data_IF_693996308522
#
_entry.id   IF_693996308522
#
_cell.length_a   1.000
_cell.length_b   1.000
_cell.length_c   1.000
_cell.angle_alpha   90.00
_cell.angle_beta   90.00
_cell.angle_gamma   90.00
#
_symmetry.space_group_name_H-M   'P 1'
#
loop_
_entity.id
_entity.type
_entity.pdbx_description
1 polymer ?
#
# COMPACT_ATOMS: atom_id res chain seq x y z
N UNK A 1 -14.67 8.90 -8.99
CA UNK A 1 -16.05 9.77 -8.21
C UNK A 1 -16.88 8.72 -7.89
N UNK A 2 -17.60 8.25 -8.97
CA UNK A 2 -18.68 7.61 -9.41
C UNK A 2 -18.86 6.78 -8.39
N UNK A 3 -17.48 5.44 -8.02
CA UNK A 3 -17.49 4.49 -7.18
C UNK A 3 -18.42 5.22 -5.94
N UNK A 4 -17.11 6.01 -4.99
CA UNK A 4 -17.47 6.63 -3.60
C UNK A 4 -18.88 7.64 -3.64
N UNK A 5 -19.63 7.27 -4.77
CA UNK A 5 -21.18 8.22 -4.47
C UNK A 5 -21.85 7.12 -4.61
N UNK A 6 -21.87 5.56 -5.43
CA UNK A 6 -22.73 4.62 -5.07
C UNK A 6 -22.31 4.18 -3.86
N UNK A 7 -21.16 4.31 -2.91
CA UNK A 7 -21.16 3.55 -2.00
C UNK A 7 -21.79 4.37 -0.30
N UNK A 8 -22.02 5.97 -0.46
CA UNK A 8 -22.76 6.97 0.25
C UNK A 8 -24.19 6.24 -0.15
N UNK A 9 -24.65 5.83 -1.23
CA UNK A 9 -25.83 5.96 -1.60
C UNK A 9 -26.35 4.19 -1.46
N UNK A 10 -25.61 3.47 -1.01
CA UNK A 10 -25.92 2.04 -0.97
C UNK A 10 -25.87 1.79 0.19
N UNK A 11 -24.76 2.31 1.14
CA UNK A 11 -24.54 1.82 2.54
C UNK A 11 -24.48 3.47 4.04
N UNK A 12 -25.40 4.33 2.72
CA UNK A 12 -25.23 5.48 3.90
C UNK A 12 -24.31 5.96 4.57
N UNK A 13 -22.96 5.68 3.86
CA UNK A 13 -22.02 6.58 4.42
C UNK A 13 -21.41 7.93 3.82
N UNK A 14 -20.62 8.87 4.59
CA UNK A 14 -20.02 9.90 4.95
C UNK A 14 -19.46 9.61 3.30
N UNK A 15 -19.44 10.97 2.44
CA UNK A 15 -18.71 10.98 1.24
C UNK A 15 -17.31 10.59 1.72
N UNK A 16 -16.64 11.05 2.94
CA UNK A 16 -14.97 10.69 3.23
C UNK A 16 -15.26 9.65 3.41
N UNK A 17 -15.42 8.70 4.11
CA UNK A 17 -15.76 6.67 4.57
C UNK A 17 -15.61 6.19 2.87
N UNK A 18 -16.99 6.76 2.05
CA UNK A 18 -16.97 6.44 0.95
C UNK A 18 -15.85 6.16 0.17
N UNK A 19 -15.05 7.84 -0.27
CA UNK A 19 -14.17 8.00 -0.92
C UNK A 19 -12.93 7.10 -0.72
N UNK A 20 -12.55 7.02 0.70
CA UNK A 20 -11.75 5.92 1.24
C UNK A 20 -11.81 4.84 1.07
N UNK A 21 -12.98 3.82 0.72
CA UNK A 21 -13.01 3.00 0.49
C UNK A 21 -13.62 2.53 -1.05
N UNK A 22 -13.83 3.23 -1.58
CA UNK A 22 -13.67 3.59 -3.53
C UNK A 22 -12.15 3.13 -3.83
N UNK A 23 -11.72 4.43 -3.21
CA UNK A 23 -9.78 4.17 -3.05
C UNK A 23 -9.16 2.91 -3.05
N UNK A 24 -9.63 2.61 -1.72
CA UNK A 24 -8.99 0.85 -1.51
C UNK A 24 -9.78 0.03 -2.60
N UNK A 25 -10.77 -0.16 -2.68
CA UNK A 25 -11.42 -1.31 -3.74
C UNK A 25 -10.74 -0.97 -5.24
N UNK A 26 -10.13 0.75 -5.42
CA UNK A 26 -9.47 0.54 -7.01
C UNK A 26 -8.25 0.24 -7.01
N UNK A 27 -7.63 0.20 -5.55
CA UNK A 27 -6.46 -0.27 -5.47
C UNK A 27 -6.48 -1.92 -5.19
N UNK A 28 -7.29 -2.45 -4.78
CA UNK A 28 -7.28 -4.04 -4.91
C UNK A 28 -8.02 -4.31 -6.32
N UNK A 29 -8.22 -3.90 -7.12
CA UNK A 29 -9.22 -4.29 -8.14
C UNK A 29 -8.70 -4.83 -9.03
N UNK A 30 -6.95 -5.08 -9.17
CA UNK A 30 -6.02 -5.52 -9.86
C UNK A 30 -5.04 -5.68 -8.89
N UNK A 31 -4.68 -7.26 -7.92
CA UNK A 31 -3.88 -7.14 -7.60
C UNK A 31 -3.39 -9.27 -8.26
N UNK A 32 -2.10 -8.50 -8.82
CA UNK A 32 -1.52 -10.08 -9.86
C UNK A 32 -0.74 -10.74 -9.22
N UNK A 33 -0.69 -10.59 -7.63
CA UNK A 33 0.00 -11.38 -6.81
C UNK A 33 0.12 -12.58 -7.18
N UNK A 34 1.36 -13.53 -7.06
CA UNK A 34 2.10 -14.77 -7.51
C UNK A 34 2.05 -15.21 -6.14
N UNK A 35 1.60 -16.96 -6.55
CA UNK A 35 2.19 -17.60 -4.86
C UNK A 35 0.31 -18.53 -4.71
N UNK A 36 0.68 -19.28 -3.31
CA UNK A 36 -0.61 -20.03 -3.17
C UNK A 36 -1.50 -19.18 -2.92
N UNK A 37 -3.05 -19.79 -3.13
CA UNK A 37 -4.15 -18.66 -2.18
C UNK A 37 -4.15 -18.17 -1.19
N UNK A 38 -3.50 -19.06 -0.01
CA UNK A 38 -3.07 -18.76 1.20
C UNK A 38 -2.34 -17.50 1.70
N UNK A 39 -1.29 -17.68 0.54
CA UNK A 39 -0.22 -16.38 0.89
C UNK A 39 -0.57 -14.67 0.17
N UNK A 40 -1.59 -15.74 -0.93
CA UNK A 40 -2.04 -14.59 -2.24
C UNK A 40 -3.01 -13.93 -0.83
N UNK A 41 -4.25 -14.16 0.09
CA UNK A 41 -4.96 -13.60 1.11
C UNK A 41 -4.18 -13.10 1.88
N UNK A 42 -3.02 -13.75 2.49
CA UNK A 42 -2.81 -13.08 3.49
C UNK A 42 -1.84 -11.41 3.12
N UNK A 43 -1.01 -11.66 1.99
CA UNK A 43 -0.83 -10.81 1.38
C UNK A 43 -1.25 -9.39 1.00
N UNK A 44 -2.73 -9.97 0.75
CA UNK A 44 -4.00 -8.71 0.43
C UNK A 44 -4.16 -7.84 1.42
N UNK A 45 -4.15 -9.06 2.85
CA UNK A 45 -4.52 -8.00 3.50
C UNK A 45 -3.76 -6.99 4.12
N UNK A 46 -2.12 -7.57 4.30
CA UNK A 46 -1.20 -6.81 4.71
C UNK A 46 -0.72 -5.93 3.70
N UNK A 47 -1.38 -5.67 2.40
CA UNK A 47 -0.93 -4.49 1.47
C UNK A 47 -2.17 -3.50 2.00
N UNK A 48 -3.54 -3.81 2.19
CA UNK A 48 -4.62 -3.25 2.59
C UNK A 48 -3.84 -2.33 3.75
N UNK A 49 -3.42 -2.89 4.70
CA UNK A 49 -3.15 -2.45 6.07
C UNK A 49 -2.15 -1.45 5.62
N UNK A 50 -0.56 -1.42 4.78
CA UNK A 50 0.35 -0.52 4.07
C UNK A 50 -0.43 0.33 3.43
N UNK A 51 -1.24 0.16 2.63
CA UNK A 51 -1.76 1.46 1.89
C UNK A 51 -3.20 2.51 2.73
N UNK A 52 -3.47 1.78 3.60
CA UNK A 52 -3.58 2.91 4.75
C UNK A 52 -3.07 3.59 5.60
N UNK A 53 -1.60 2.80 6.23
CA UNK A 53 -0.55 3.99 6.84
C UNK A 53 0.04 5.09 6.02
N UNK A 54 0.31 4.13 4.87
CA UNK A 54 0.83 5.34 3.72
C UNK A 54 -0.71 6.52 3.57
N UNK A 55 -1.60 6.09 3.25
CA UNK A 55 -2.56 7.69 3.51
C UNK A 55 -2.18 8.58 5.16
N UNK A 56 -2.04 7.36 6.01
CA UNK A 56 -1.98 8.41 7.17
C UNK A 56 -0.40 9.09 7.24
N UNK A 57 0.17 8.07 6.97
CA UNK A 57 1.32 9.18 6.51
C UNK A 57 1.21 10.53 5.67
N UNK A 58 0.79 10.34 4.42
CA UNK A 58 0.72 11.51 3.84
C UNK A 58 -0.07 12.54 4.17
N UNK A 59 -1.12 12.42 5.13
CA UNK A 59 -1.95 13.24 5.62
C UNK A 59 -0.95 14.20 6.62
N UNK A 60 0.33 13.78 7.18
CA UNK A 60 1.53 14.43 8.18
C UNK A 60 2.19 14.95 6.96
N UNK A 61 2.49 14.94 5.80
CA UNK A 61 3.68 15.75 4.96
C UNK A 61 2.48 16.51 4.53
N UNK A 62 4.03 17.35 4.31
CA UNK A 62 3.66 19.17 4.22
C UNK A 62 3.14 18.90 2.71
N UNK A 63 2.54 20.22 2.31
CA UNK A 63 1.75 20.02 1.46
C UNK A 63 2.55 20.61 -0.07
N UNK A 64 3.20 21.15 0.00
CA UNK A 64 4.41 21.04 -0.96
C UNK A 64 5.32 19.84 -1.50
N UNK A 65 5.14 18.88 -0.31
CA UNK A 65 6.13 17.66 -0.52
C UNK A 65 4.94 16.78 -0.75
N UNK A 66 3.82 16.95 -0.76
CA UNK A 66 2.81 15.64 -0.71
C UNK A 66 2.33 15.12 -2.31
N UNK A 67 2.60 15.19 -3.15
CA UNK A 67 2.41 14.98 -4.96
C UNK A 67 3.81 14.25 -4.98
N UNK A 68 4.91 14.74 -5.00
CA UNK A 68 5.80 13.55 -4.73
C UNK A 68 5.69 12.36 -3.76
N UNK A 69 5.58 12.37 -2.44
CA UNK A 69 5.06 11.68 -1.47
C UNK A 69 4.03 10.42 -1.91
N UNK A 70 3.17 11.19 -2.86
CA UNK A 70 1.96 10.06 -3.37
C UNK A 70 2.44 9.39 -4.17
N UNK A 71 3.14 10.04 -5.64
CA UNK A 71 3.84 9.18 -6.64
C UNK A 71 4.93 8.18 -5.61
N UNK A 72 5.77 8.34 -4.93
CA UNK A 72 6.13 7.56 -4.38
C UNK A 72 5.78 6.55 -3.78
N UNK A 73 4.96 6.40 -3.30
CA UNK A 73 3.79 5.29 -2.32
C UNK A 73 3.15 4.47 -3.42
N UNK A 74 2.59 5.76 -4.55
CA UNK A 74 1.49 4.56 -4.94
C UNK A 74 2.44 3.77 -6.31
N UNK A 75 3.89 4.32 -6.50
CA UNK A 75 5.15 3.33 -6.98
C UNK A 75 5.38 2.33 -6.39
N UNK A 76 5.15 2.02 -5.23
CA UNK A 76 5.78 1.29 -3.85
C UNK A 76 4.51 -0.12 -4.03
N UNK A 77 2.78 0.74 -3.71
CA UNK A 77 1.81 0.05 -3.50
C UNK A 77 1.98 -0.87 -5.27
N UNK A 78 1.62 -0.10 -6.61
CA UNK A 78 1.81 -0.81 -7.55
C UNK A 78 2.95 -2.09 -7.61
N UNK A 79 4.12 -2.01 -7.63
CA UNK A 79 4.98 -3.09 -7.41
C UNK A 79 4.80 -3.91 -6.81
N UNK A 80 3.86 -3.82 -5.22
CA UNK A 80 3.90 -4.36 -4.19
C UNK A 80 3.03 -5.36 -4.51
N UNK A 81 1.96 -5.33 -5.53
CA UNK A 81 0.60 -5.93 -6.05
C UNK A 81 1.23 -6.89 -7.70
N UNK A 82 1.92 -6.53 -7.85
CA UNK A 82 2.74 -7.57 -9.17
C UNK A 82 3.53 -8.81 -8.39
N UNK A 83 4.24 -8.61 -7.69
CA UNK A 83 5.10 -9.16 -6.55
C UNK A 83 4.76 -10.56 -6.52
N UNK A 84 5.14 -11.59 -5.78
CA UNK A 84 5.14 -12.99 -5.20
C UNK A 84 4.65 -12.72 -3.87
N UNK A 85 3.91 -13.58 -3.38
CA UNK A 85 3.17 -13.22 -2.36
C UNK A 85 3.93 -13.21 -0.97
N UNK A 86 5.05 -14.30 -0.96
CA UNK A 86 5.96 -14.46 -0.04
C UNK A 86 7.01 -13.55 0.28
N UNK A 87 7.37 -12.64 -0.96
CA UNK A 87 7.98 -11.64 -0.56
C UNK A 87 7.44 -10.16 0.37
N UNK A 88 5.93 -10.23 -0.35
CA UNK A 88 5.39 -9.38 0.50
C UNK A 88 5.19 -9.93 2.10
N UNK A 89 4.90 -11.41 2.31
CA UNK A 89 4.28 -11.16 3.41
C UNK A 89 6.13 -11.10 4.41
N UNK A 90 6.83 -11.29 3.93
CA UNK A 90 8.63 -11.39 4.56
C UNK A 90 8.59 -9.92 4.67
N UNK A 91 8.04 -9.10 3.74
CA UNK A 91 8.19 -7.40 3.77
C UNK A 91 7.44 -6.89 5.03
N UNK A 92 6.25 -7.26 4.95
CA UNK A 92 5.18 -6.83 6.29
C UNK A 92 4.68 -7.34 7.33
N UNK A 93 5.02 -8.26 7.04
CA UNK A 93 4.34 -9.25 8.24
C UNK A 93 4.66 -8.81 9.85
N UNK A 94 6.09 -8.35 9.44
CA UNK A 94 6.08 -8.09 11.33
C UNK A 94 6.22 -6.47 11.86
N UNK A 95 5.80 -5.63 10.40
CA UNK A 95 5.32 -4.54 11.01
C UNK A 95 3.92 -3.88 11.40
N UNK A 96 4.15 -3.98 13.09
CA UNK A 96 2.83 -3.56 13.74
C UNK A 96 2.53 -2.09 13.85
N UNK A 97 3.73 -0.94 13.41
CA UNK A 97 4.05 0.31 13.40
C UNK A 97 2.57 0.76 13.28
N UNK A 98 2.31 2.03 13.04
CA UNK A 98 1.08 2.80 12.64
C UNK A 98 1.92 4.35 11.93
N UNK A 99 1.00 4.62 11.09
CA UNK A 99 1.44 6.27 10.49
C UNK A 99 3.23 6.31 9.49
N UNK A 100 3.55 7.03 10.22
CA UNK A 100 5.02 7.78 10.23
C UNK A 100 6.15 6.44 10.64
N UNK A 101 5.75 6.15 11.68
CA UNK A 101 6.54 4.79 12.37
C UNK A 101 6.51 3.58 11.52
N UNK A 102 5.52 3.63 10.54
CA UNK A 102 4.98 2.59 9.82
C UNK A 102 5.80 2.39 8.37
N UNK A 103 5.70 3.46 7.96
CA UNK A 103 7.01 4.22 6.81
C UNK A 103 8.41 4.06 7.23
N UNK A 104 8.43 4.38 7.77
CA UNK A 104 10.10 4.34 8.56
C UNK A 104 10.41 2.85 8.59
N UNK A 105 9.28 2.44 9.54
CA UNK A 105 9.92 0.30 9.51
C UNK A 105 9.60 -0.56 8.48
N UNK A 106 8.64 0.21 7.68
CA UNK A 106 8.72 -0.59 5.84
C UNK A 106 10.04 -0.02 5.33
N UNK A 107 10.68 1.55 5.45
CA UNK A 107 11.74 1.25 4.62
C UNK A 107 12.89 0.77 5.20
N UNK A 108 13.03 0.64 6.54
CA UNK A 108 13.98 0.19 6.99
C UNK A 108 13.90 -1.42 6.33
N UNK A 109 13.06 -1.85 6.86
CA UNK A 109 12.89 -3.20 6.16
C UNK A 109 13.02 -3.53 4.79
N UNK A 110 12.84 -2.93 4.05
CA UNK A 110 12.99 -3.62 2.27
C UNK A 110 14.65 -2.84 1.97
N UNK A 111 15.08 -1.62 3.30
CA UNK A 111 16.70 -1.31 3.07
C UNK A 111 17.40 -3.16 2.96
N UNK A 112 16.93 -3.48 4.30
CA UNK A 112 17.79 -4.32 4.80
C UNK A 112 17.73 -5.57 3.77
N UNK A 113 16.16 -6.10 3.44
CA UNK A 113 16.01 -7.41 2.66
C UNK A 113 16.73 -7.49 1.39
N UNK A 114 17.26 -8.74 1.18
CA UNK A 114 17.68 -8.83 0.40
C UNK A 114 16.70 -9.61 -0.52
N UNK A 115 14.88 -9.42 -0.75
CA UNK A 115 14.39 -10.71 -1.52
C UNK A 115 14.23 -9.81 -2.92
N UNK A 116 13.19 -10.56 -3.77
CA UNK A 116 13.13 -9.71 -5.07
C UNK A 116 12.33 -8.61 -5.27
N UNK A 117 11.29 -8.78 -4.26
CA UNK A 117 10.44 -6.96 -4.06
C UNK A 117 11.31 -5.77 -3.56
N UNK A 118 11.96 -6.34 -2.75
CA UNK A 118 12.71 -5.40 -2.12
C UNK A 118 14.18 -4.68 -2.73
N UNK A 119 14.80 -5.44 -3.60
CA UNK A 119 15.40 -5.37 -4.62
C UNK A 119 14.74 -4.33 -6.28
N UNK A 120 13.80 -4.98 -6.18
CA UNK A 120 12.79 -4.00 -7.80
C UNK A 120 12.39 -2.67 -6.97
N UNK A 121 12.05 -2.43 -5.40
CA UNK A 121 12.00 -1.14 -5.24
C UNK A 121 12.52 -0.14 -5.03
N UNK A 122 14.32 -0.83 -4.41
CA UNK A 122 15.65 -0.44 -4.70
C UNK A 122 15.64 0.45 -6.25
N UNK A 123 15.76 -0.37 -6.82
CA UNK A 123 16.05 0.20 -8.44
C UNK A 123 15.24 1.08 -9.10
N UNK A 124 13.95 0.82 -9.09
CA UNK A 124 12.73 1.25 -9.54
C UNK A 124 12.11 2.70 -9.06
N UNK A 125 12.22 2.65 -7.37
CA UNK A 125 11.55 4.22 -6.59
C UNK A 125 12.91 4.92 -6.29
N UNK A 126 13.89 3.94 -5.81
CA UNK A 126 14.72 4.79 -4.65
C UNK A 126 15.97 5.03 -5.78
N UNK A 127 16.62 4.41 -7.05
CA UNK A 127 17.69 4.78 -8.09
C UNK A 127 18.65 4.13 -7.35
N UNK A 128 18.78 2.62 -6.28
CA UNK A 128 19.60 2.39 -5.78
C UNK A 128 19.81 0.71 -5.83
#
# INVERSE_FOLDING_TARGET
MKRAWELVKRFKETISSALKKAWREAKMKITKLKGSEKQIAWAKELIEKMSTEFTSYLNMVPKEQKEKAEEILNKIVEITKESYAGDVIELLSKNNKASDEYYRSFYTQMRISGNALCMRLKKEVFGR
#
